data_IF_258844492685
#
_entry.id   IF_258844492685
#
_cell.length_a   1.000
_cell.length_b   1.000
_cell.length_c   1.000
_cell.angle_alpha   90.00
_cell.angle_beta   90.00
_cell.angle_gamma   90.00
#
_symmetry.space_group_name_H-M   'P 1'
#
loop_
_entity.id
_entity.type
_entity.pdbx_description
1 polymer ?
#
# COMPACT_ATOMS: atom_id res chain seq x y z
N UNK A 1 13.91 -5.31 21.45
CA UNK A 1 13.40 -4.95 20.64
C UNK A 1 13.54 -3.26 20.93
N UNK A 2 13.07 -2.30 21.97
CA UNK A 2 13.24 -1.22 21.87
C UNK A 2 15.17 -0.66 21.22
N UNK A 3 15.75 -1.35 21.44
CA UNK A 3 17.42 -1.05 21.41
C UNK A 3 17.36 -1.19 20.15
N UNK A 4 16.95 -2.36 19.52
CA UNK A 4 16.95 -2.72 18.08
C UNK A 4 16.46 -1.47 17.03
N UNK A 5 15.36 -0.39 17.67
CA UNK A 5 15.05 -0.03 16.84
C UNK A 5 15.60 1.59 17.09
N UNK A 6 16.41 1.85 18.15
CA UNK A 6 17.19 2.88 18.43
C UNK A 6 18.44 2.61 17.73
N UNK A 7 18.86 1.28 17.65
CA UNK A 7 20.02 1.48 16.70
C UNK A 7 19.93 1.45 15.41
N UNK A 8 18.64 0.99 14.80
CA UNK A 8 18.67 0.89 13.69
C UNK A 8 18.32 2.72 13.24
N UNK A 9 17.59 3.61 13.86
CA UNK A 9 17.21 4.59 13.27
C UNK A 9 18.76 5.44 13.64
N UNK A 10 19.28 4.94 14.68
CA UNK A 10 20.73 6.08 14.97
C UNK A 10 21.50 5.54 13.79
N UNK A 11 22.25 4.40 13.43
CA UNK A 11 23.02 4.04 12.09
C UNK A 11 22.46 4.62 11.11
N UNK A 12 21.23 4.65 11.04
CA UNK A 12 20.51 5.12 9.68
C UNK A 12 20.65 6.87 9.58
N UNK A 13 20.38 7.47 10.52
CA UNK A 13 20.22 8.86 10.92
C UNK A 13 21.96 9.48 10.34
N UNK A 14 22.83 8.87 11.09
CA UNK A 14 24.75 8.99 10.56
C UNK A 14 24.54 8.65 9.28
N UNK A 15 24.52 7.40 8.87
CA UNK A 15 24.71 6.45 7.57
C UNK A 15 24.24 7.46 5.99
N UNK A 16 23.15 8.26 6.53
CA UNK A 16 22.07 9.72 5.47
C UNK A 16 22.57 10.97 5.87
N UNK A 17 23.34 10.93 7.32
CA UNK A 17 23.75 12.25 7.44
C UNK A 17 22.46 13.41 7.82
N UNK A 18 21.86 12.77 8.56
CA UNK A 18 20.36 13.25 8.73
C UNK A 18 19.97 13.73 10.47
N UNK A 19 19.39 14.58 10.51
CA UNK A 19 19.18 15.26 11.98
C UNK A 19 17.95 14.79 12.68
N UNK A 20 17.63 14.21 13.88
CA UNK A 20 16.59 14.18 14.58
C UNK A 20 15.56 15.33 14.40
N UNK A 21 14.64 14.70 13.79
CA UNK A 21 13.14 15.91 13.26
C UNK A 21 12.90 15.88 11.46
N UNK A 22 14.10 15.48 11.39
CA UNK A 22 14.22 16.08 9.86
C UNK A 22 13.11 15.25 9.14
N UNK A 23 12.84 16.57 8.16
CA UNK A 23 11.03 16.47 7.55
C UNK A 23 11.26 15.58 6.25
N UNK A 24 12.55 15.24 5.86
CA UNK A 24 12.74 14.77 4.54
C UNK A 24 13.07 13.32 5.09
N UNK A 25 12.68 12.56 6.19
CA UNK A 25 12.87 11.15 6.29
C UNK A 25 11.89 10.34 6.69
N UNK A 26 12.03 9.29 5.93
CA UNK A 26 10.98 8.44 5.59
C UNK A 26 11.17 6.91 6.66
N UNK A 27 10.47 6.80 7.73
CA UNK A 27 10.82 5.19 8.11
C UNK A 27 9.68 4.37 7.79
N UNK A 28 9.72 3.54 7.22
CA UNK A 28 9.14 1.87 6.82
C UNK A 28 9.65 0.78 7.70
N UNK A 29 8.71 -0.31 8.09
CA UNK A 29 9.11 -1.43 8.82
C UNK A 29 8.65 -2.16 8.80
N UNK A 30 8.62 -3.19 8.79
CA UNK A 30 7.83 -4.59 9.64
C UNK A 30 7.68 -4.58 10.72
N UNK A 31 8.48 -3.92 11.74
CA UNK A 31 7.95 -4.03 12.83
C UNK A 31 6.59 -3.60 13.90
N UNK A 32 6.30 -4.58 14.34
CA UNK A 32 5.21 -4.55 15.02
C UNK A 32 4.17 -6.26 14.58
N UNK A 33 4.22 -6.10 12.98
CA UNK A 33 3.94 -7.86 12.16
C UNK A 33 4.77 -8.57 12.44
N UNK A 34 6.28 -8.59 12.32
CA UNK A 34 7.01 -9.46 12.79
C UNK A 34 7.13 -10.00 14.40
N UNK A 35 6.95 -11.34 14.21
CA UNK A 35 7.20 -11.97 15.68
C UNK A 35 8.49 -12.85 15.28
N UNK A 36 9.44 -12.51 16.32
CA UNK A 36 10.90 -13.15 16.89
C UNK A 36 11.01 -13.85 17.90
N UNK A 37 11.31 -15.37 17.73
CA UNK A 37 11.28 -16.66 18.77
C UNK A 37 10.31 -15.95 19.99
N UNK A 38 8.85 -15.92 19.15
CA UNK A 38 7.47 -15.88 19.82
C UNK A 38 7.24 -14.57 20.61
N UNK A 39 8.38 -13.65 20.51
CA UNK A 39 8.00 -12.21 20.58
C UNK A 39 7.52 -11.50 19.86
N UNK A 40 6.77 -10.61 20.19
CA UNK A 40 6.39 -9.68 19.11
C UNK A 40 7.71 -8.48 19.03
N UNK A 41 7.71 -7.54 17.52
CA UNK A 41 8.44 -6.55 17.66
C UNK A 41 8.14 -5.17 17.85
N UNK A 42 6.95 -4.71 18.14
CA UNK A 42 6.17 -3.60 18.25
C UNK A 42 7.19 -2.50 19.11
N UNK A 43 7.92 -2.95 20.00
CA UNK A 43 8.60 -1.88 21.20
C UNK A 43 9.63 -1.67 20.21
N UNK A 44 9.97 -2.25 18.86
CA UNK A 44 11.32 -1.61 17.97
C UNK A 44 10.45 -0.43 17.33
N UNK A 45 9.46 0.04 17.63
CA UNK A 45 8.19 1.44 16.97
C UNK A 45 9.31 2.30 17.67
N UNK A 46 8.76 2.27 18.58
CA UNK A 46 9.35 3.25 19.86
C UNK A 46 10.64 3.48 19.71
N UNK A 47 11.81 2.57 19.66
CA UNK A 47 12.93 2.95 19.53
C UNK A 47 13.52 3.95 18.66
N UNK A 48 13.09 3.67 17.54
CA UNK A 48 12.80 4.48 15.87
C UNK A 48 12.24 5.87 16.47
N UNK A 49 11.29 5.41 17.05
CA UNK A 49 10.70 7.02 16.98
C UNK A 49 11.24 8.28 18.41
N UNK A 50 12.06 7.40 19.18
CA UNK A 50 12.53 8.06 20.17
C UNK A 50 13.99 8.90 19.55
N UNK A 51 14.57 7.88 18.63
CA UNK A 51 15.90 8.16 17.90
C UNK A 51 15.52 9.31 16.59
N UNK A 52 14.75 8.53 16.05
CA UNK A 52 14.78 9.82 14.90
C UNK A 52 14.08 10.71 14.58
N UNK A 53 13.03 10.47 16.05
CA UNK A 53 11.89 11.63 16.11
C UNK A 53 10.72 11.99 15.24
N UNK A 54 10.76 10.63 14.23
CA UNK A 54 9.52 10.56 13.25
C UNK A 54 8.63 9.80 14.24
N UNK A 55 7.24 9.82 13.53
CA UNK A 55 5.86 9.31 14.48
C UNK A 55 4.93 9.10 12.96
N UNK A 56 3.90 8.10 13.35
CA UNK A 56 2.66 8.03 12.51
C UNK A 56 1.89 8.82 12.36
N UNK A 57 1.94 10.06 13.61
CA UNK A 57 1.43 11.04 13.31
C UNK A 57 2.23 12.01 12.24
N UNK A 58 3.18 12.48 12.30
CA UNK A 58 3.80 13.07 11.27
C UNK A 58 3.62 12.79 9.92
N UNK A 59 2.90 11.41 9.69
CA UNK A 59 3.20 10.88 8.21
C UNK A 59 4.57 10.58 7.93
N UNK A 60 5.70 10.31 8.56
CA UNK A 60 6.95 9.75 7.90
C UNK A 60 7.55 8.40 8.91
N UNK A 61 6.64 7.78 9.34
CA UNK A 61 6.86 6.50 9.91
C UNK A 61 5.64 5.40 9.75
N UNK A 62 5.53 4.47 9.21
CA UNK A 62 5.04 3.29 8.66
C UNK A 62 5.05 1.89 8.82
N UNK A 63 4.42 1.27 9.09
CA UNK A 63 4.35 -0.18 9.57
C UNK A 63 3.70 -0.73 7.75
N UNK A 64 5.15 -1.57 6.97
CA UNK A 64 4.61 -2.67 5.99
C UNK A 64 3.81 -3.69 6.49
N UNK A 65 2.86 -4.05 5.94
CA UNK A 65 2.42 -5.42 6.31
C UNK A 65 2.89 -7.08 5.96
N UNK A 66 3.37 -7.23 6.97
CA UNK A 66 4.22 -8.53 6.52
C UNK A 66 3.70 -9.56 7.49
N UNK A 67 3.84 -11.27 6.82
CA UNK A 67 3.75 -12.26 7.61
C UNK A 67 4.27 -12.01 8.53
N UNK A 68 4.00 -12.60 9.85
CA UNK A 68 4.31 -12.86 10.66
C UNK A 68 5.98 -13.22 11.49
N UNK A 69 5.94 -14.10 10.55
CA UNK A 69 6.95 -15.05 10.02
C UNK A 69 8.63 -14.72 9.23
N UNK A 70 8.29 -13.60 8.59
CA UNK A 70 9.39 -12.95 7.94
C UNK A 70 10.15 -12.06 9.13
N UNK A 71 11.68 -12.19 8.64
CA UNK A 71 12.35 -11.07 9.28
C UNK A 71 11.87 -9.54 9.34
N UNK A 72 12.31 -9.29 10.77
CA UNK A 72 11.92 -7.92 11.28
C UNK A 72 13.30 -6.86 9.96
N UNK A 73 12.82 -5.98 9.87
CA UNK A 73 13.76 -4.96 8.88
C UNK A 73 12.93 -3.25 9.32
N UNK A 74 13.99 -2.72 8.85
CA UNK A 74 13.85 -1.43 9.16
C UNK A 74 14.45 -0.98 7.49
N UNK A 75 13.92 0.17 7.24
CA UNK A 75 14.28 1.25 6.09
C UNK A 75 13.96 2.72 6.12
N UNK A 76 15.39 3.40 5.82
CA UNK A 76 14.87 4.98 6.11
C UNK A 76 15.44 4.96 4.82
N UNK A 77 14.64 6.15 4.50
CA UNK A 77 14.76 6.67 2.95
C UNK A 77 14.78 8.58 3.26
N UNK A 78 15.74 9.30 2.89
CA UNK A 78 15.93 10.43 2.55
C UNK A 78 15.30 11.01 1.59
N UNK A 79 14.43 11.81 1.66
CA UNK A 79 13.49 12.50 0.14
C UNK A 79 14.45 13.33 -0.53
N UNK A 80 15.30 14.40 0.06
CA UNK A 80 16.39 14.60 -0.46
C UNK A 80 16.92 14.61 -1.02
N UNK A 81 17.58 13.82 -1.13
CA UNK A 81 19.36 13.22 -1.88
C UNK A 81 18.61 11.32 -2.33
N UNK A 82 17.31 11.35 -2.65
CA UNK A 82 16.83 9.76 -2.70
C UNK A 82 17.46 8.39 -2.06
N UNK A 83 18.63 8.96 -1.21
CA UNK A 83 19.59 7.72 -0.50
C UNK A 83 18.47 7.39 0.47
N UNK A 84 18.59 5.54 -0.17
CA UNK A 84 17.87 5.03 1.42
C UNK A 84 18.67 4.11 2.04
N UNK A 85 18.25 3.82 3.28
CA UNK A 85 19.43 2.69 3.94
C UNK A 85 18.20 1.29 4.75
N UNK A 86 18.19 0.02 3.78
CA UNK A 86 17.60 -1.17 4.52
C UNK A 86 18.41 -2.11 5.28
N UNK A 87 17.91 -2.31 6.44
CA UNK A 87 18.40 -3.01 8.02
C UNK A 87 17.62 -4.23 7.91
N UNK A 88 17.91 -5.70 8.07
CA UNK A 88 17.32 -6.44 8.47
C UNK A 88 17.72 -6.87 9.49
N UNK A 89 17.14 -7.59 10.49
CA UNK A 89 17.88 -7.74 12.27
C UNK A 89 18.29 -9.24 12.21
N UNK A 90 19.65 -9.36 12.69
CA UNK A 90 20.20 -10.74 13.10
C UNK A 90 19.31 -11.68 14.36
N UNK A 91 18.32 -12.32 13.68
CA UNK A 91 17.74 -13.15 14.87
C UNK A 91 18.52 -13.44 16.24
N UNK A 92 19.69 -13.84 16.20
CA UNK A 92 20.93 -14.64 17.15
C UNK A 92 20.94 -13.51 18.03
N UNK A 93 21.44 -12.17 17.28
CA UNK A 93 21.75 -11.13 18.04
C UNK A 93 20.59 -10.34 19.19
N UNK A 94 18.90 -11.21 18.12
CA UNK A 94 18.21 -10.32 19.94
C UNK A 94 17.52 -11.38 20.79
N UNK A 95 18.27 -12.73 21.08
CA UNK A 95 18.43 -13.73 21.81
C UNK A 95 19.26 -13.20 22.83
N UNK A 96 20.68 -11.99 22.59
CA UNK A 96 21.10 -11.52 24.15
C UNK A 96 20.53 -10.61 24.85
N UNK A 97 20.66 -10.77 25.92
CA UNK A 97 20.40 -9.72 27.32
C UNK A 97 20.75 -8.47 26.56
N UNK A 98 19.57 -7.71 27.19
CA UNK A 98 19.58 -5.86 26.73
C UNK A 98 21.21 -5.53 26.87
N UNK A 99 21.76 -5.78 27.75
CA UNK A 99 23.18 -4.80 28.24
C UNK A 99 24.06 -5.35 27.18
N UNK A 100 24.29 -6.80 26.91
CA UNK A 100 24.73 -7.35 25.51
C UNK A 100 24.22 -6.52 24.21
N UNK A 101 22.78 -6.52 24.43
CA UNK A 101 22.62 -6.07 22.77
C UNK A 101 23.09 -4.46 22.77
N UNK A 102 22.94 -3.88 23.85
CA UNK A 102 23.31 -2.50 23.61
C UNK A 102 24.78 -2.19 23.31
N UNK A 103 25.86 -3.19 23.36
CA UNK A 103 27.33 -3.00 23.11
C UNK A 103 27.61 -3.37 21.67
N UNK A 104 26.46 -4.16 21.08
CA UNK A 104 26.87 -4.64 19.36
C UNK A 104 26.73 -3.41 18.86
N UNK A 105 27.86 -3.84 17.58
CA UNK A 105 27.77 -2.76 15.98
C UNK A 105 26.75 -3.20 15.98
N UNK A 106 26.40 -2.32 14.52
CA UNK A 106 25.05 -2.39 13.42
C UNK A 106 25.81 -3.89 12.56
N UNK A 107 27.05 -4.12 11.92
CA UNK A 107 26.90 -5.10 11.77
C UNK A 107 26.95 -6.46 12.31
N UNK A 108 27.03 -6.75 14.04
CA UNK A 108 26.45 -7.62 14.64
C UNK A 108 25.22 -7.71 14.90
N UNK A 109 24.21 -6.51 14.60
CA UNK A 109 22.93 -6.30 15.33
C UNK A 109 22.20 -6.88 13.70
N UNK A 110 22.84 -6.35 12.74
CA UNK A 110 21.59 -7.03 11.36
C UNK A 110 22.61 -7.47 10.10
N UNK A 111 21.94 -8.71 9.78
CA UNK A 111 22.02 -9.67 9.25
C UNK A 111 22.43 -8.89 7.46
N UNK A 112 21.85 -7.99 7.60
CA UNK A 112 22.10 -7.24 6.24
C UNK A 112 21.67 -5.66 6.77
N UNK A 113 22.12 -5.19 5.92
CA UNK A 113 22.45 -3.76 5.73
C UNK A 113 23.24 -2.98 4.08
N UNK A 114 21.90 -2.73 3.79
CA UNK A 114 22.37 -1.99 2.13
C UNK A 114 21.87 -0.48 1.81
N UNK A 115 22.34 0.12 1.19
CA UNK A 115 22.22 1.61 1.14
C UNK A 115 22.20 1.60 -0.66
N UNK A 116 20.99 2.43 -0.88
CA UNK A 116 21.13 2.55 -2.18
C UNK A 116 20.38 3.66 -2.57
N UNK A 117 20.41 4.41 -3.74
CA UNK A 117 19.42 5.51 -4.27
C UNK A 117 18.33 5.04 -4.75
N UNK A 118 16.53 5.03 -3.95
CA UNK A 118 15.47 4.57 -4.73
C UNK A 118 14.71 5.59 -5.54
N UNK A 119 15.11 6.91 -5.73
CA UNK A 119 14.66 7.65 -6.42
C UNK A 119 14.08 7.67 -7.50
N UNK A 120 13.14 7.36 -8.12
CA UNK A 120 13.05 6.89 -9.47
C UNK A 120 13.76 7.95 -10.91
N UNK A 121 13.31 9.05 -10.86
CA UNK A 121 14.81 10.21 -11.72
C UNK A 121 15.94 9.68 -11.63
N UNK A 122 16.50 9.53 -10.40
CA UNK A 122 17.90 9.34 -10.40
C UNK A 122 17.83 7.59 -11.38
N UNK A 123 17.07 6.44 -10.22
CA UNK A 123 17.24 5.29 -11.45
C UNK A 123 16.83 5.37 -12.81
N UNK A 124 16.27 6.51 -13.65
CA UNK A 124 16.25 6.47 -14.48
C UNK A 124 17.05 6.44 -15.03
N UNK A 125 17.86 7.45 -14.58
CA UNK A 125 19.58 8.02 -15.47
C UNK A 125 20.52 7.07 -15.15
N UNK A 126 20.66 6.06 -13.87
CA UNK A 126 21.20 5.51 -13.40
C UNK A 126 21.10 4.09 -13.15
N UNK A 127 20.65 3.14 -14.66
CA UNK A 127 20.08 1.88 -14.52
C UNK A 127 20.94 0.74 -13.74
N UNK A 128 22.37 1.14 -13.83
CA UNK A 128 23.14 -0.28 -13.34
C UNK A 128 23.15 0.17 -11.60
N UNK A 129 22.51 1.37 -11.08
CA UNK A 129 22.36 1.32 -9.34
C UNK A 129 21.45 0.47 -9.05
N UNK A 130 20.08 0.78 -9.99
CA UNK A 130 19.26 -0.09 -10.10
C UNK A 130 19.17 -1.41 -10.32
N UNK A 131 19.95 -1.96 -11.63
CA UNK A 131 20.48 -3.30 -11.68
C UNK A 131 21.02 -3.98 -10.38
N UNK A 132 21.98 -3.44 -9.69
CA UNK A 132 22.59 -3.91 -8.32
C UNK A 132 21.14 -3.84 -7.20
N UNK A 133 20.71 -3.01 -7.31
CA UNK A 133 19.43 -2.72 -6.73
C UNK A 133 18.60 -4.22 -5.96
N UNK A 134 17.90 -4.06 -7.41
CA UNK A 134 16.84 -4.74 -7.90
C UNK A 134 16.79 -6.33 -8.29
N UNK A 135 18.02 -6.18 -9.49
CA UNK A 135 18.38 -7.53 -9.80
C UNK A 135 18.91 -8.84 -8.19
N UNK A 136 20.41 -7.33 -7.96
CA UNK A 136 20.82 -8.72 -6.67
C UNK A 136 19.98 -8.29 -5.44
N UNK A 137 18.78 -8.42 -5.38
CA UNK A 137 17.78 -8.04 -4.37
C UNK A 137 18.67 -7.29 -2.89
N UNK A 138 18.87 -6.34 -3.42
CA UNK A 138 19.55 -5.47 -2.21
C UNK A 138 18.92 -5.19 -0.96
N UNK A 139 17.65 -5.09 -0.70
CA UNK A 139 16.91 -5.09 0.34
C UNK A 139 15.83 -6.69 0.47
N UNK A 140 16.73 -7.59 0.06
CA UNK A 140 16.42 -9.20 -0.05
C UNK A 140 15.16 -9.49 -0.14
N UNK A 141 14.24 -8.98 -1.48
CA UNK A 141 12.97 -9.26 -2.49
C UNK A 141 12.01 -7.81 -1.71
N UNK A 142 12.53 -6.83 -1.39
CA UNK A 142 11.14 -5.48 -1.01
C UNK A 142 11.67 -4.17 -1.79
N UNK A 143 12.43 -4.56 -2.70
CA UNK A 143 12.58 -3.45 -3.65
C UNK A 143 11.49 -2.19 -3.81
N UNK A 144 10.84 -3.54 -5.00
CA UNK A 144 9.44 -2.75 -5.27
C UNK A 144 8.89 -2.19 -4.37
N UNK A 145 8.29 -2.79 -3.42
CA UNK A 145 7.62 -2.52 -2.71
C UNK A 145 7.92 -1.14 -1.59
N UNK A 146 9.46 -0.67 -1.03
CA UNK A 146 9.85 -0.05 -0.79
C UNK A 146 10.30 1.26 -1.45
N UNK A 147 10.89 1.10 -2.30
CA UNK A 147 11.02 2.33 -3.63
C UNK A 147 9.59 3.14 -4.18
N UNK A 148 9.05 2.13 -4.24
CA UNK A 148 7.22 2.45 -4.42
C UNK A 148 6.45 3.75 -3.78
N UNK A 149 6.49 2.82 -2.37
CA UNK A 149 5.85 4.02 -1.49
C UNK A 149 6.97 4.83 -0.99
N UNK A 150 8.04 4.85 -0.84
CA UNK A 150 8.82 6.00 -1.14
C UNK A 150 8.71 7.00 -2.31
N UNK A 151 8.52 6.81 -2.84
CA UNK A 151 8.60 7.93 -4.26
C UNK A 151 7.39 8.24 -4.08
N UNK A 152 6.29 7.65 -3.64
CA UNK A 152 4.64 8.15 -3.67
C UNK A 152 4.81 8.64 -2.66
N UNK A 153 5.52 8.86 -1.43
CA UNK A 153 5.71 9.63 -0.38
C UNK A 153 6.12 11.04 -0.61
N UNK A 154 7.29 11.01 -1.29
CA UNK A 154 8.31 11.60 -1.69
C UNK A 154 7.44 12.93 -2.38
N UNK A 155 6.49 12.49 -3.00
CA UNK A 155 5.61 13.24 -4.00
C UNK A 155 4.53 13.32 -3.54
N UNK A 156 4.13 13.86 -2.26
CA UNK A 156 3.27 13.79 -1.37
C UNK A 156 2.05 13.23 -1.33
N UNK A 157 1.97 11.83 -1.68
CA UNK A 157 1.24 11.00 -1.64
C UNK A 157 0.78 11.24 0.24
N UNK A 158 -1.17 10.93 -0.15
CA UNK A 158 -2.14 11.29 0.96
C UNK A 158 -1.63 10.32 2.23
N UNK A 159 -2.20 10.23 3.51
CA UNK A 159 -1.39 10.03 4.83
C UNK A 159 -1.75 8.44 4.73
N UNK A 160 -3.65 8.03 4.02
CA UNK A 160 -4.69 7.26 3.98
C UNK A 160 -3.96 6.05 2.78
N UNK A 161 -3.84 7.22 1.87
CA UNK A 161 -3.48 6.10 0.55
C UNK A 161 -1.81 5.32 0.72
N UNK A 162 -0.93 6.35 1.66
CA UNK A 162 0.28 5.57 2.06
C UNK A 162 0.09 4.45 2.65
N UNK A 163 -1.30 4.58 3.92
CA UNK A 163 -0.98 3.42 4.75
C UNK A 163 -2.15 2.60 4.08
N UNK A 164 -2.67 2.57 3.23
CA UNK A 164 -3.22 1.71 1.94
C UNK A 164 -2.37 0.51 1.41
N UNK A 165 -1.36 1.42 0.54
CA UNK A 165 0.08 0.71 0.24
C UNK A 165 1.30 -0.23 1.20
N UNK A 166 0.85 0.22 2.52
CA UNK A 166 1.38 -0.45 3.35
C UNK A 166 0.92 -1.67 3.85
N UNK A 167 -0.78 -1.74 3.87
CA UNK A 167 -1.47 -2.75 4.12
C UNK A 167 -1.61 -3.68 2.70
N UNK A 168 -1.42 -3.47 1.84
CA UNK A 168 -1.18 -4.25 0.48
C UNK A 168 -0.02 -4.54 0.40
N UNK A 169 1.23 -4.26 1.07
CA UNK A 169 2.56 -4.37 1.50
C UNK A 169 3.76 -3.35 0.48
N UNK A 170 2.75 -3.19 -0.80
CA UNK A 170 3.50 -2.46 -1.52
C UNK A 170 2.63 -0.94 -2.42
N UNK A 171 3.50 -0.68 -3.42
CA UNK A 171 2.51 0.18 -4.21
C UNK A 171 2.61 -0.49 -5.76
N UNK A 172 1.25 -0.43 -6.67
CA UNK A 172 1.24 -1.31 -7.55
C UNK A 172 -0.17 -0.56 -8.61
N UNK A 173 -0.25 -0.11 -9.69
CA UNK A 173 -1.79 0.08 -10.23
C UNK A 173 -2.71 -0.22 -10.10
N UNK A 174 -2.62 -1.55 -9.94
CA UNK A 174 -3.81 -2.00 -8.52
C UNK A 174 -4.54 -1.29 -8.17
N UNK A 175 -3.69 -0.98 -6.63
CA UNK A 175 -3.48 0.33 -5.40
C UNK A 175 -4.32 1.26 -5.94
N UNK A 176 -3.61 1.52 -6.56
CA UNK A 176 -3.63 3.04 -7.55
C UNK A 176 -5.08 3.20 -8.09
N UNK A 177 -5.05 2.29 -9.11
CA UNK A 177 -7.02 2.44 -9.54
C UNK A 177 -7.93 2.10 -8.36
N UNK A 178 -7.88 1.71 -7.49
CA UNK A 178 -8.69 1.45 -5.66
C UNK A 178 -8.89 3.23 -5.46
N UNK A 179 -7.69 4.09 -5.34
CA UNK A 179 -7.79 5.50 -4.93
C UNK A 179 -9.06 6.11 -6.25
N UNK A 180 -8.44 5.84 -7.54
CA UNK A 180 -9.24 6.42 -8.43
C UNK A 180 -11.06 6.03 -8.27
N UNK A 181 -11.10 4.69 -8.69
CA UNK A 181 -12.30 3.94 -8.06
C UNK A 181 -13.10 4.66 -6.69
N UNK A 182 -12.07 5.05 -5.63
CA UNK A 182 -12.54 5.59 -4.44
C UNK A 182 -13.12 6.96 -4.35
N UNK A 183 -12.40 7.99 -5.02
CA UNK A 183 -12.71 9.29 -5.48
C UNK A 183 -13.91 9.54 -5.95
N UNK A 184 -13.61 8.74 -7.37
CA UNK A 184 -14.96 8.73 -8.49
C UNK A 184 -16.38 8.74 -7.62
N UNK A 185 -16.35 7.67 -6.91
CA UNK A 185 -17.51 6.77 -6.04
C UNK A 185 -18.03 7.72 -5.14
N UNK A 186 -16.93 8.55 -4.41
CA UNK A 186 -17.11 9.71 -3.36
C UNK A 186 -17.52 10.85 -4.47
N UNK A 187 -17.31 11.09 -5.22
CA UNK A 187 -17.94 12.00 -6.02
C UNK A 187 -19.40 11.93 -6.28
N UNK A 188 -19.84 10.83 -7.08
CA UNK A 188 -20.70 10.51 -7.44
C UNK A 188 -21.40 10.17 -6.56
N UNK A 189 -21.75 9.75 -5.69
CA UNK A 189 -22.30 8.98 -4.79
C UNK A 189 -21.85 9.53 -3.09
N UNK A 190 -22.44 10.24 -3.04
CA UNK A 190 -21.30 11.49 -1.56
C UNK A 190 -22.15 10.88 -0.10
N UNK A 191 -21.30 10.61 0.55
CA UNK A 191 -22.01 9.99 2.20
C UNK A 191 -22.62 11.46 1.93
N UNK A 192 -23.98 11.45 2.55
CA UNK A 192 -25.31 12.63 3.14
C UNK A 192 -25.47 12.03 4.36
N UNK A 193 -25.30 11.00 4.76
CA UNK A 193 -25.46 11.32 6.00
C UNK A 193 -24.98 9.84 6.85
N UNK A 194 -23.58 10.63 8.20
CA UNK A 194 -23.02 9.95 7.74
C UNK A 194 -23.38 8.55 9.48
N UNK A 195 -24.66 9.00 10.05
CA UNK A 195 -25.07 8.07 10.54
C UNK A 195 -25.57 6.73 10.25
N UNK A 196 -26.15 7.01 9.04
CA UNK A 196 -26.81 5.88 8.04
C UNK A 196 -26.69 5.16 6.77
N UNK A 197 -25.34 5.72 6.98
CA UNK A 197 -24.68 5.84 5.17
C UNK A 197 -23.35 5.20 5.23
N UNK A 198 -22.81 4.19 4.65
CA UNK A 198 -21.90 3.51 4.40
C UNK A 198 -21.16 2.92 2.96
N UNK A 199 -20.19 3.26 2.17
CA UNK A 199 -19.84 1.98 1.53
C UNK A 199 -20.13 1.09 1.36
N UNK A 200 -20.46 0.09 0.55
CA UNK A 200 -19.93 -1.06 0.19
C UNK A 200 -19.32 -1.39 -1.02
N UNK A 201 -18.69 -2.43 -1.37
CA UNK A 201 -17.98 -3.25 -2.34
C UNK A 201 -18.28 -4.83 -2.95
N UNK A 202 -18.77 -4.66 -4.30
CA UNK A 202 -18.84 -6.11 -4.89
C UNK A 202 -17.90 -6.49 -5.30
N UNK A 203 -16.30 -6.54 -5.10
CA UNK A 203 -15.18 -7.34 -5.67
C UNK A 203 -15.48 -7.93 -6.93
N UNK A 204 -15.61 -7.83 -7.75
CA UNK A 204 -16.28 -8.93 -9.02
C UNK A 204 -15.71 -8.18 -10.51
N UNK A 205 -14.36 -8.50 -10.93
CA UNK A 205 -13.76 -9.20 -10.27
C UNK A 205 -12.49 -8.63 -8.98
N UNK A 206 -11.97 -8.97 -8.71
CA UNK A 206 -11.14 -9.02 -7.26
C UNK A 206 -9.58 -8.60 -8.11
N UNK A 207 -9.06 -7.64 -7.42
CA UNK A 207 -7.58 -7.23 -7.94
C UNK A 207 -7.22 -6.25 -6.09
N UNK A 208 -6.07 -5.49 -6.40
CA UNK A 208 -5.26 -5.23 -5.33
C UNK A 208 -6.28 -3.68 -4.95
N UNK A 209 -7.06 -3.63 -6.04
CA UNK A 209 -8.17 -2.05 -5.73
C UNK A 209 -8.38 -2.51 -4.55
N UNK A 210 -9.04 -3.42 -3.79
CA UNK A 210 -10.26 -3.75 -2.91
C UNK A 210 -9.52 -3.83 -1.45
N UNK A 211 -8.03 -3.63 -1.75
CA UNK A 211 -7.36 -3.40 -0.30
C UNK A 211 -7.39 -1.67 0.34
N UNK A 212 -7.08 -1.07 -0.66
CA UNK A 212 -7.56 0.24 -0.51
C UNK A 212 -8.81 0.72 -0.54
N UNK A 213 -10.06 -0.31 -0.57
CA UNK A 213 -11.59 0.23 -0.41
C UNK A 213 -11.55 -0.50 1.03
N UNK A 214 -11.18 -1.29 1.87
CA UNK A 214 -11.09 -1.79 2.69
C UNK A 214 -10.57 -0.83 3.80
N UNK A 215 -9.28 -0.29 3.51
CA UNK A 215 -9.02 0.79 4.39
C UNK A 215 -9.56 1.97 4.23
N UNK A 216 -10.35 2.67 3.27
CA UNK A 216 -10.34 3.92 2.88
C UNK A 216 -11.63 4.40 3.26
N UNK A 217 -12.79 2.84 2.89
CA UNK A 217 -14.02 3.14 3.31
C UNK A 217 -14.44 2.23 4.65
N UNK A 218 -13.66 1.57 5.47
CA UNK A 218 -13.81 0.07 6.24
C UNK A 218 -14.96 -0.94 5.66
N UNK A 219 -14.70 -1.16 4.38
CA UNK A 219 -15.39 -1.87 3.73
C UNK A 219 -15.14 -3.29 3.59
N UNK A 220 -14.74 -3.78 4.88
CA UNK A 220 -13.83 -5.31 5.23
C UNK A 220 -14.90 -6.16 4.87
N UNK A 221 -15.08 -8.00 4.53
CA UNK A 221 -15.69 -8.61 4.68
C UNK A 221 -16.38 -9.07 5.94
N UNK A 222 -15.55 -9.22 6.90
CA UNK A 222 -15.88 -9.34 8.31
C UNK A 222 -16.87 -7.89 8.36
N UNK A 223 -17.48 -7.37 8.00
CA UNK A 223 -18.53 -6.40 8.52
C UNK A 223 -19.24 -6.17 7.36
N UNK A 224 -19.50 -7.00 6.23
CA UNK A 224 -20.22 -7.37 5.05
C UNK A 224 -20.40 -5.93 4.54
N UNK A 225 -19.13 -5.02 4.39
CA UNK A 225 -18.86 -4.29 3.22
C UNK A 225 -17.99 -4.57 2.25
N UNK A 226 -17.93 -5.83 2.49
CA UNK A 226 -16.73 -6.08 1.19
C UNK A 226 -17.51 -7.52 0.36
N UNK A 227 -17.73 -7.89 -1.02
CA UNK A 227 -17.66 -9.22 -1.02
C UNK A 227 -17.24 -9.51 -2.65
N UNK A 228 -16.33 -10.66 -2.63
CA UNK A 228 -15.38 -10.85 -3.35
C UNK A 228 -15.95 -12.07 -4.45
N UNK A 229 -15.46 -11.82 -5.93
CA UNK A 229 -15.77 -12.93 -6.90
C UNK A 229 -14.94 -12.90 -7.67
N UNK A 230 -14.03 -14.16 -8.34
CA UNK A 230 -12.87 -13.96 -9.46
C UNK A 230 -14.02 -14.19 -10.43
N UNK A 231 -13.41 -13.62 -11.73
CA UNK A 231 -14.61 -13.93 -12.76
C UNK A 231 -13.53 -14.83 -13.74
N UNK A 232 -14.15 -15.67 -14.52
CA UNK A 232 -13.62 -16.36 -15.06
C UNK A 232 -13.20 -15.26 -16.78
N UNK A 233 -12.57 -16.18 -17.75
CA UNK A 233 -11.73 -15.20 -18.77
C UNK A 233 -12.93 -15.07 -19.89
N UNK A 234 -14.21 -16.13 -20.17
CA UNK A 234 -15.25 -15.75 -20.89
C UNK A 234 -16.48 -14.58 -20.38
N UNK A 235 -16.72 -14.99 -18.58
CA UNK A 235 -17.29 -13.29 -17.87
C UNK A 235 -16.19 -12.61 -18.42
N UNK A 236 -15.32 -12.08 -17.85
CA UNK A 236 -14.08 -10.74 -18.50
C UNK A 236 -14.38 -10.01 -19.48
N UNK A 237 -14.40 -11.37 -20.62
CA UNK A 237 -14.57 -10.94 -22.06
C UNK A 237 -16.31 -10.51 -22.25
N UNK A 238 -17.31 -11.16 -21.30
CA UNK A 238 -18.47 -10.49 -21.60
C UNK A 238 -18.77 -9.20 -20.98
N UNK A 239 -18.31 -9.05 -20.39
CA UNK A 239 -17.95 -7.32 -19.44
C UNK A 239 -16.44 -6.66 -19.63
N UNK A 240 -16.19 -6.02 -20.79
CA UNK A 240 -14.49 -5.73 -20.44
C UNK A 240 -14.50 -4.88 -19.86
N UNK A 241 -13.14 -4.78 -18.82
CA UNK A 241 -13.25 -3.86 -18.40
C UNK A 241 -13.79 -3.73 -16.83
N UNK A 242 -14.62 -4.71 -16.38
CA UNK A 242 -15.40 -4.65 -15.35
C UNK A 242 -14.55 -4.53 -13.86
N UNK A 243 -14.59 -3.52 -13.15
CA UNK A 243 -13.87 -3.37 -12.21
C UNK A 243 -15.21 -3.54 -10.33
N UNK A 244 -16.18 -3.65 -10.77
CA UNK A 244 -16.91 -4.32 -9.59
C UNK A 244 -18.28 -2.85 -9.45
N UNK A 245 -18.83 -3.40 -8.38
CA UNK A 245 -19.85 -2.63 -8.02
C UNK A 245 -19.69 -2.54 -6.79
N UNK A 246 -20.20 -0.59 -6.84
CA UNK A 246 -20.07 -0.08 -5.80
C UNK A 246 -21.33 0.76 -4.87
N UNK A 247 -21.48 0.63 -3.65
CA UNK A 247 -23.26 1.03 -3.18
C UNK A 247 -23.26 1.92 -1.76
N UNK A 248 -23.68 3.10 -2.20
CA UNK A 248 -23.95 4.03 -1.25
C UNK A 248 -25.13 3.31 -0.57
N UNK A 249 -25.01 2.60 0.89
CA UNK A 249 -25.78 1.88 1.44
C UNK A 249 -26.16 2.67 2.51
N UNK A 250 -27.71 3.30 2.90
CA UNK A 250 -28.97 3.54 3.61
C UNK A 250 -28.91 2.75 4.36
N UNK A 251 -28.57 2.23 5.97
CA UNK A 251 -28.81 1.27 6.83
C UNK A 251 -30.48 1.32 7.77
N UNK A 252 -30.71 2.43 7.26
CA UNK A 252 -31.63 3.16 8.16
C UNK A 252 -32.94 2.49 7.10
N UNK A 253 -32.92 3.18 5.56
CA UNK A 253 -33.63 3.46 4.80
C UNK A 253 -34.01 1.83 4.02
N UNK A 254 -32.31 0.86 4.67
CA UNK A 254 -32.74 -0.51 3.53
C UNK A 254 -32.47 -0.24 2.20
N UNK A 255 -31.90 0.85 1.68
CA UNK A 255 -31.74 0.95 0.16
C UNK A 255 -30.66 1.25 0.17
N UNK A 256 -30.35 1.63 -1.02
CA UNK A 256 -29.24 2.50 -1.82
C UNK A 256 -28.76 2.62 -3.21
N UNK A 257 -27.80 3.54 -3.70
CA UNK A 257 -27.75 3.66 -5.01
C UNK A 257 -25.85 3.08 -5.35
N UNK A 258 -26.33 2.25 -6.48
CA UNK A 258 -25.15 1.73 -7.46
C UNK A 258 -24.71 2.27 -8.67
N UNK A 259 -22.86 1.90 -8.54
CA UNK A 259 -22.59 2.16 -9.69
C UNK A 259 -21.94 0.60 -10.21
N UNK A 260 -22.08 0.30 -10.96
CA UNK A 260 -21.04 -1.03 -11.92
C UNK A 260 -20.44 -0.02 -12.33
N UNK A 261 -18.70 -0.04 -12.62
CA UNK A 261 -18.16 0.87 -12.80
C UNK A 261 -17.08 -0.41 -13.69
N UNK A 262 -16.33 0.24 -14.84
CA UNK A 262 -15.22 -0.05 -15.79
C UNK A 262 -13.99 0.41 -15.47
N UNK A 263 -12.98 0.39 -15.37
CA UNK A 263 -11.71 0.79 -14.93
C UNK A 263 -10.58 0.20 -16.54
N UNK A 264 -10.00 1.29 -17.00
CA UNK A 264 -8.80 0.81 -17.93
C UNK A 264 -8.01 1.31 -17.98
N UNK A 265 -7.30 0.44 -17.56
CA UNK A 265 -5.31 0.75 -17.44
C UNK A 265 -4.82 1.45 -18.77
N UNK A 266 -5.57 1.98 -19.83
CA UNK A 266 -4.90 1.80 -21.12
C UNK A 266 -5.56 3.00 -21.50
N UNK A 267 -6.75 3.93 -20.57
CA UNK A 267 -7.03 4.82 -21.41
C UNK A 267 -6.43 5.87 -21.22
N UNK A 268 -5.12 6.52 -20.87
CA UNK A 268 -4.30 7.53 -21.09
C UNK A 268 -2.96 6.66 -21.82
N UNK A 269 -2.59 7.60 -22.43
CA UNK A 269 -1.11 7.61 -23.41
C UNK A 269 0.08 7.76 -21.82
N UNK A 270 0.65 7.25 -21.14
CA UNK A 270 1.82 7.10 -19.80
C UNK A 270 2.90 6.75 -20.86
N UNK A 271 3.66 8.13 -20.03
CA UNK A 271 5.00 7.85 -20.07
C UNK A 271 5.82 6.58 -20.15
N UNK A 272 6.50 6.13 -20.44
CA UNK A 272 6.93 4.60 -20.97
C UNK A 272 8.48 4.95 -20.08
N UNK A 273 8.36 3.23 -19.76
CA UNK A 273 9.82 3.07 -19.25
C UNK A 273 10.48 2.45 -20.25
N UNK A 274 11.98 3.19 -20.92
CA UNK A 274 13.06 2.73 -21.60
C UNK A 274 13.92 1.75 -21.31
N UNK A 275 13.88 1.35 -20.02
CA UNK A 275 15.31 0.68 -18.85
C UNK A 275 14.83 -0.63 -18.96
N UNK A 276 15.84 -1.12 -17.68
CA UNK A 276 15.90 -2.54 -17.37
C UNK A 276 13.95 -2.95 -16.78
N UNK A 277 14.21 -3.80 -16.71
CA UNK A 277 12.04 -4.47 -16.79
C UNK A 277 11.94 -4.38 -15.24
N UNK A 278 13.09 -4.32 -14.23
CA UNK A 278 12.73 -4.05 -12.74
C UNK A 278 11.43 -2.68 -12.62
N UNK A 279 12.72 -1.43 -13.40
CA UNK A 279 11.67 -0.51 -13.43
C UNK A 279 10.32 0.03 -14.53
N UNK A 280 9.92 -1.00 -14.98
CA UNK A 280 8.58 -0.30 -15.81
C UNK A 280 7.52 -0.61 -15.48
N UNK A 281 7.49 -1.23 -13.94
CA UNK A 281 6.31 -1.01 -13.54
C UNK A 281 6.58 -0.20 -12.02
N UNK A 282 7.32 0.17 -11.93
CA UNK A 282 7.67 0.89 -10.54
C UNK A 282 7.33 2.58 -11.22
N UNK A 283 8.13 2.52 -12.54
CA UNK A 283 7.98 3.86 -13.10
C UNK A 283 6.28 4.30 -12.78
N UNK A 284 5.16 3.29 -13.97
CA UNK A 284 3.97 3.09 -14.27
C UNK A 284 3.73 3.47 -12.89
N UNK A 285 3.52 3.01 -11.77
CA UNK A 285 3.09 3.16 -10.81
C UNK A 285 2.87 4.76 -10.40
N UNK A 286 4.23 5.10 -10.15
CA UNK A 286 4.24 6.84 -9.90
C UNK A 286 3.95 7.74 -10.73
N UNK A 287 4.13 7.39 -11.96
CA UNK A 287 3.50 8.61 -12.91
C UNK A 287 1.97 8.57 -13.17
N UNK A 288 1.19 7.41 -12.71
CA UNK A 288 0.11 7.20 -12.83
C UNK A 288 -0.57 8.43 -11.40
N UNK A 289 0.48 8.76 -10.33
CA UNK A 289 -0.33 9.64 -9.36
C UNK A 289 -0.04 10.98 -9.83
N UNK A 290 0.29 11.51 -10.83
CA UNK A 290 0.11 12.56 -11.69
C UNK A 290 -1.46 12.70 -12.07
N UNK A 291 -1.82 11.46 -12.30
CA UNK A 291 -3.60 11.79 -12.96
C UNK A 291 -4.61 11.54 -11.40
N UNK A 292 -4.69 11.43 -10.41
CA UNK A 292 -4.73 11.38 -8.92
C UNK A 292 -5.95 12.32 -8.47
N UNK A 293 -5.93 13.60 -9.31
CA UNK A 293 -7.12 14.23 -8.97
C UNK A 293 -7.91 14.16 -10.60
N UNK A 294 -7.62 13.06 -11.47
CA UNK A 294 -8.20 13.10 -12.77
C UNK A 294 -9.13 11.81 -13.06
N UNK A 295 -9.35 10.89 -11.58
CA UNK A 295 -9.76 9.60 -12.15
C UNK A 295 -11.00 9.46 -12.93
N UNK A 296 -12.03 10.34 -13.45
CA UNK A 296 -12.47 9.73 -14.26
C UNK A 296 -12.08 9.50 -15.90
N UNK A 297 -10.47 9.95 -15.87
CA UNK A 297 -10.04 9.30 -17.09
C UNK A 297 -9.77 7.87 -17.71
N UNK A 298 -9.52 7.33 -16.24
CA UNK A 298 -9.69 5.60 -16.54
C UNK A 298 -11.23 4.89 -15.91
N UNK A 299 -11.93 5.68 -15.70
CA UNK A 299 -13.22 5.27 -15.41
C UNK A 299 -14.66 5.04 -16.02
N UNK A 300 -15.17 4.28 -16.61
CA UNK A 300 -16.28 4.39 -17.33
C UNK A 300 -17.40 3.42 -16.26
N UNK A 301 -18.92 4.31 -16.55
CA UNK A 301 -19.64 3.57 -15.79
C UNK A 301 -20.60 3.06 -16.95
N UNK A 302 -20.88 1.51 -16.52
CA UNK A 302 -21.79 0.70 -16.99
C UNK A 302 -23.07 0.20 -16.90
N UNK A 303 -22.80 1.12 -15.60
CA UNK A 303 -24.40 1.13 -15.12
C UNK A 303 -24.86 1.45 -13.87
N UNK A 304 -26.25 2.51 -13.55
CA UNK A 304 -26.29 3.20 -12.47
C UNK A 304 -27.46 2.48 -12.03
N UNK A 305 -28.18 2.17 -10.83
CA UNK A 305 -28.83 1.45 -10.30
C UNK A 305 -29.17 1.36 -9.04
N UNK A 306 -30.51 0.93 -8.75
CA UNK A 306 -30.95 1.16 -6.77
C UNK A 306 -30.87 -0.31 -6.78
N UNK A 307 -30.42 -0.49 -5.09
CA UNK A 307 -30.39 -1.35 -4.49
C UNK A 307 -31.34 -1.41 -3.69
N UNK A 308 -32.13 -2.21 -3.60
CA UNK A 308 -32.85 -2.64 -2.13
C UNK A 308 -32.50 -3.72 -1.23
N UNK A 309 -33.07 -3.98 -0.07
CA UNK A 309 -32.44 -5.22 1.03
C UNK A 309 -32.72 -6.37 0.34
N UNK A 310 -33.36 -6.85 -0.63
CA UNK A 310 -33.26 -8.00 -1.17
C UNK A 310 -32.28 -7.89 -2.09
N UNK A 311 -32.33 -7.29 -3.39
CA UNK A 311 -31.30 -7.07 -4.21
C UNK A 311 -29.89 -7.17 -3.54
N UNK A 312 -29.67 -6.39 -2.59
CA UNK A 312 -28.47 -6.45 -1.78
C UNK A 312 -28.33 -7.84 -0.95
N UNK A 313 -28.86 -8.82 -0.36
CA UNK A 313 -28.74 -10.13 0.03
C UNK A 313 -28.36 -10.85 -0.65
N UNK A 314 -28.76 -10.86 -2.71
CA UNK A 314 -28.49 -11.50 -3.70
C UNK A 314 -27.17 -11.04 -3.88
N UNK A 315 -27.09 -9.83 -4.10
CA UNK A 315 -25.38 -9.52 -4.24
C UNK A 315 -24.20 -9.86 -3.66
N UNK A 316 -24.89 -10.38 -2.29
CA UNK A 316 -23.51 -11.16 -1.04
C UNK A 316 -23.84 -11.95 -1.13
N UNK A 317 -24.85 -13.25 -1.58
CA UNK A 317 -24.86 -14.61 -1.87
C UNK A 317 -23.84 -15.11 -2.35
N UNK A 318 -22.92 -15.81 -2.02
CA UNK A 318 -22.14 -16.64 -2.54
C UNK A 318 -22.23 -17.68 -3.83
N UNK A 319 -24.01 -17.88 -3.64
CA UNK A 319 -24.35 -18.89 -4.47
C UNK A 319 -24.93 -17.83 -6.05
N UNK A 320 -24.85 -16.91 -5.87
CA UNK A 320 -24.88 -15.77 -7.00
C UNK A 320 -24.27 -14.78 -7.33
N UNK A 321 -24.49 -14.94 -9.03
CA UNK A 321 -23.46 -14.11 -10.00
C UNK A 321 -23.79 -12.53 -9.80
N UNK A 322 -23.00 -12.09 -8.95
CA UNK A 322 -23.21 -10.50 -8.52
C UNK A 322 -23.40 -9.83 -9.74
N UNK A 323 -22.63 -9.61 -10.93
CA UNK A 323 -23.34 -9.26 -12.07
C UNK A 323 -24.63 -9.27 -12.65
N UNK A 324 -25.37 -10.88 -12.42
CA UNK A 324 -25.88 -11.23 -13.18
C UNK A 324 -27.27 -10.77 -12.81
N UNK A 325 -27.10 -10.76 -10.90
CA UNK A 325 -28.35 -10.30 -10.12
C UNK A 325 -28.36 -8.12 -10.50
N UNK A 326 -26.81 -7.92 -10.98
CA UNK A 326 -27.05 -6.49 -11.75
C UNK A 326 -27.62 -5.76 -12.51
N UNK A 327 -28.02 -7.38 -13.30
CA UNK A 327 -28.16 -7.25 -14.98
C UNK A 327 -26.94 -6.16 -15.59
N UNK A 328 -25.78 -6.50 -15.42
CA UNK A 328 -24.69 -6.35 -15.87
C UNK A 328 -24.05 -6.95 -17.03
N UNK A 329 -23.87 -8.52 -16.86
CA UNK A 329 -23.98 -9.86 -17.66
C UNK A 329 -25.22 -10.24 -17.64
#
# INVERSE_FOLDING_TARGET
>A
MQELGSLAAKSAMQDLELEKGDADLLILTSAGHAIVDGQTTQAAIKGLSVESGNSIGDGNLFQVLRPHWKPVWFFFFDRSTGQALYMQAESQSLKKPVEEFKALSQDEAFSKISKANVDIEYLRNHTDDGNITFDQKGFNGNEFSLAGISNVWARGGAFDFIQATCFHDHLCPGVTSGLFLAKYVEEKLPINNISAESYKAIACPNWCKDDLLQMRWDATPGKSGMFVMALTDAEKKAVPGIAGIYIRWNDTAKEGDALALGYNFSAVDLPQWTGPAWGSKLYQDIVLMDYADKPEAFISVIKEFKVDAAMLAQLQNAGMHPLKVAGVM
#
